data_IF_435008382661
#
_entry.id   IF_435008382661
#
_cell.length_a   1.000
_cell.length_b   1.000
_cell.length_c   1.000
_cell.angle_alpha   90.00
_cell.angle_beta   90.00
_cell.angle_gamma   90.00
#
_symmetry.space_group_name_H-M   'P 1'
#
loop_
_entity.id
_entity.type
_entity.pdbx_description
1 polymer ?
#
# COMPACT_ATOMS: atom_id res chain seq x y z
N UNK A 1 11.95 9.55 -10.68
CA UNK A 1 11.82 10.92 -10.14
C UNK A 1 11.20 10.98 -8.61
N UNK A 2 11.48 11.85 -7.89
CA UNK A 2 11.58 11.49 -6.67
C UNK A 2 10.29 11.36 -5.87
N UNK A 3 9.18 10.52 -6.49
CA UNK A 3 8.25 10.76 -5.68
C UNK A 3 7.97 9.05 -5.77
N UNK A 4 8.95 8.65 -6.63
CA UNK A 4 8.61 6.42 -6.20
C UNK A 4 8.25 6.23 -4.76
N UNK A 5 9.35 6.85 -4.19
CA UNK A 5 10.28 6.43 -2.79
C UNK A 5 8.95 5.93 -1.66
N UNK A 6 8.19 6.70 -2.15
CA UNK A 6 6.89 6.82 -0.67
C UNK A 6 5.81 5.53 -0.99
N UNK A 7 5.69 5.75 -2.63
CA UNK A 7 5.08 4.18 -2.91
C UNK A 7 5.62 2.86 -2.84
N UNK A 8 7.29 2.72 -3.02
CA UNK A 8 8.07 1.52 -2.71
C UNK A 8 7.95 1.20 -1.24
N UNK A 9 8.20 2.19 -0.48
CA UNK A 9 8.28 1.85 1.01
C UNK A 9 6.42 1.02 1.36
N UNK A 10 5.38 1.95 0.94
CA UNK A 10 3.80 1.14 0.89
C UNK A 10 4.14 -0.19 0.68
N UNK A 11 4.47 -0.25 -1.01
CA UNK A 11 4.32 -1.32 -1.42
C UNK A 11 5.14 -2.46 -1.00
N UNK A 12 6.36 -2.65 -0.33
CA UNK A 12 7.12 -3.39 0.74
C UNK A 12 6.65 -3.63 1.94
N UNK A 13 5.92 -2.73 2.67
CA UNK A 13 5.07 -2.63 3.87
C UNK A 13 3.70 -3.38 3.77
N UNK A 14 2.85 -3.35 2.44
CA UNK A 14 2.08 -3.96 2.04
C UNK A 14 2.35 -5.56 1.74
N UNK A 15 3.46 -6.02 1.18
CA UNK A 15 4.08 -7.08 1.03
C UNK A 15 4.00 -7.93 2.16
N UNK A 16 4.43 -7.17 3.16
CA UNK A 16 4.58 -8.15 4.62
C UNK A 16 3.47 -8.37 4.88
N UNK A 17 2.87 -7.67 4.76
CA UNK A 17 1.21 -7.99 4.86
C UNK A 17 0.48 -9.06 4.54
N UNK A 18 1.02 -9.61 3.31
CA UNK A 18 0.47 -10.59 2.47
C UNK A 18 -0.42 -10.34 1.52
N UNK A 19 -0.50 -8.74 0.90
CA UNK A 19 -1.55 -8.02 0.01
C UNK A 19 -1.25 -8.92 -1.22
N UNK A 20 -2.22 -9.04 -1.92
CA UNK A 20 -1.97 -9.53 -3.41
C UNK A 20 -1.21 -8.95 -4.38
N UNK A 21 -0.35 -9.20 -5.54
CA UNK A 21 0.21 -8.98 -6.39
C UNK A 21 -0.41 -7.53 -7.59
N UNK A 22 -1.59 -8.16 -7.61
CA UNK A 22 -2.70 -7.54 -8.47
C UNK A 22 -3.05 -6.23 -7.87
N UNK A 23 -3.44 -6.45 -6.50
CA UNK A 23 -3.59 -5.04 -5.44
C UNK A 23 -2.58 -4.29 -5.26
N UNK A 24 -1.63 -4.38 -5.35
CA UNK A 24 -0.39 -4.05 -5.26
C UNK A 24 0.08 -2.98 -6.53
N UNK A 25 -0.14 -3.27 -7.76
CA UNK A 25 -0.38 -3.17 -8.76
C UNK A 25 -1.19 -1.99 -9.32
N UNK A 26 -2.63 -2.07 -8.77
CA UNK A 26 -3.43 -0.98 -8.52
C UNK A 26 -2.94 -0.04 -7.31
N UNK A 27 -2.56 -0.26 -6.71
CA UNK A 27 -2.01 0.79 -5.59
C UNK A 27 -1.02 1.31 -6.49
N UNK A 28 -0.45 1.15 -6.38
CA UNK A 28 1.08 1.44 -7.60
C UNK A 28 0.37 2.69 -9.12
N UNK A 29 -0.59 2.05 -9.26
CA UNK A 29 -0.83 2.38 -10.76
C UNK A 29 -0.17 2.02 -11.74
N UNK A 30 0.23 0.53 -11.73
CA UNK A 30 1.00 0.31 -12.79
C UNK A 30 0.10 -0.19 -13.88
N UNK A 31 0.35 0.16 -15.27
CA UNK A 31 -0.50 -0.42 -16.59
C UNK A 31 0.55 -1.97 -16.69
N UNK A 32 -0.24 -2.94 -16.51
CA UNK A 32 0.03 -4.30 -16.54
C UNK A 32 -0.06 -4.84 -18.38
N UNK A 33 0.87 -5.06 -18.81
CA UNK A 33 0.83 -5.50 -20.76
C UNK A 33 0.63 -6.99 -21.13
N UNK A 34 0.29 -7.87 -19.77
CA UNK A 34 0.33 -8.85 -19.92
C UNK A 34 -0.95 -9.52 -20.56
N UNK A 35 -1.07 -10.86 -21.05
CA UNK A 35 -2.37 -11.21 -22.07
C UNK A 35 -3.09 -12.02 -20.67
N UNK A 36 -2.96 -11.93 -19.81
CA UNK A 36 -3.55 -12.01 -18.30
C UNK A 36 -4.96 -10.14 -18.17
N UNK A 37 -4.18 -9.40 -18.42
CA UNK A 37 -4.91 -8.01 -18.38
C UNK A 37 -5.91 -7.82 -19.41
N UNK A 38 -5.63 -8.89 -20.51
CA UNK A 38 -6.90 -8.91 -21.47
C UNK A 38 -8.29 -9.68 -21.11
N UNK A 39 -8.23 -10.59 -19.71
CA UNK A 39 -9.17 -11.06 -19.30
C UNK A 39 -9.43 -10.22 -18.10
N UNK A 40 -8.83 -9.70 -17.37
CA UNK A 40 -8.69 -9.21 -15.98
C UNK A 40 -9.22 -7.80 -15.72
N UNK A 41 -10.95 -7.54 -16.27
CA UNK A 41 -11.30 -6.16 -16.17
C UNK A 41 -11.87 -5.86 -14.97
N UNK A 42 -11.68 -6.74 -13.46
CA UNK A 42 -11.65 -6.17 -12.31
C UNK A 42 -10.79 -4.75 -12.01
N UNK A 43 -11.48 -3.87 -11.50
CA UNK A 43 -10.50 -2.29 -11.20
C UNK A 43 -10.17 -2.47 -9.98
N UNK A 44 -9.89 -3.62 -8.76
CA UNK A 44 -9.52 -3.61 -7.60
C UNK A 44 -9.45 -2.30 -6.97
N UNK A 45 -10.32 -1.72 -6.76
CA UNK A 45 -10.32 -0.18 -6.32
C UNK A 45 -10.56 -0.65 -4.86
N UNK A 46 -11.70 -1.38 -4.27
CA UNK A 46 -12.08 -1.51 -3.21
C UNK A 46 -11.52 -2.41 -2.68
N UNK A 47 -10.49 -3.36 -3.14
CA UNK A 47 -9.33 -3.93 -2.33
C UNK A 47 -8.50 -3.03 -2.15
N UNK A 48 -7.97 -2.13 -3.06
CA UNK A 48 -6.71 -1.39 -2.73
C UNK A 48 -7.10 -0.10 -1.95
N UNK A 49 -8.32 -0.06 -1.59
CA UNK A 49 -8.63 0.68 -0.24
C UNK A 49 -8.67 0.30 0.85
N UNK A 50 -8.85 -0.85 1.29
CA UNK A 50 -9.11 -2.13 1.75
C UNK A 50 -7.73 -2.20 2.63
N UNK A 51 -6.77 -2.72 1.52
CA UNK A 51 -5.43 -3.07 1.96
C UNK A 51 -4.39 -1.66 2.11
N UNK A 52 -5.35 -0.66 2.12
CA UNK A 52 -4.34 0.85 2.36
C UNK A 52 -4.68 1.09 3.49
N UNK A 53 -5.98 0.66 4.24
CA UNK A 53 -6.18 1.47 5.80
C UNK A 53 -5.95 -0.21 6.41
N UNK A 54 -5.05 -1.39 6.12
CA UNK A 54 -4.82 -2.41 6.63
C UNK A 54 -2.90 -1.83 6.95
N UNK A 55 -2.86 -1.35 6.12
CA UNK A 55 -1.45 -0.33 6.05
C UNK A 55 -1.23 0.20 7.18
N UNK A 56 -2.46 1.75 6.84
CA UNK A 56 -2.08 2.89 8.14
C UNK A 56 -2.99 1.97 9.51
N UNK A 57 -3.27 0.98 9.52
CA UNK A 57 -3.76 0.44 10.71
C UNK A 57 -2.87 -0.41 11.56
N UNK A 58 -2.00 -0.64 10.75
CA UNK A 58 -0.15 -1.59 11.70
C UNK A 58 0.84 -0.07 11.33
N UNK A 59 0.67 0.33 10.97
CA UNK A 59 1.58 2.10 11.23
C UNK A 59 1.18 2.46 12.30
N UNK A 60 0.17 2.80 12.69
CA UNK A 60 -0.55 3.39 14.26
C UNK A 60 -0.30 2.40 15.08
N UNK A 61 -0.35 1.48 15.00
CA UNK A 61 -0.09 0.27 15.90
C UNK A 61 1.35 0.47 16.28
N UNK A 62 2.27 0.73 15.14
CA UNK A 62 3.73 0.96 15.67
C UNK A 62 4.41 2.24 15.99
N UNK A 63 3.34 3.67 15.60
CA UNK A 63 3.77 4.66 16.38
C UNK A 63 3.77 4.85 17.58
N UNK A 64 1.92 4.34 17.95
CA UNK A 64 1.35 4.15 19.56
C UNK A 64 2.66 3.53 20.42
N UNK A 65 3.65 3.02 19.94
CA UNK A 65 4.20 2.07 20.69
C UNK A 65 5.46 3.10 20.99
N UNK A 66 5.85 4.05 20.59
CA UNK A 66 7.06 5.04 20.32
C UNK A 66 7.26 5.95 20.20
N UNK A 67 5.51 6.97 20.15
CA UNK A 67 5.81 8.36 20.06
C UNK A 67 5.69 9.09 21.81
N UNK A 68 6.68 9.18 22.43
CA UNK A 68 7.18 10.46 23.28
C UNK A 68 5.97 11.55 22.86
N UNK A 69 5.31 12.27 23.49
CA UNK A 69 4.64 13.43 23.69
C UNK A 69 5.74 14.32 23.48
N UNK A 70 6.29 14.70 21.98
CA UNK A 70 7.35 16.44 22.53
C UNK A 70 6.74 17.48 23.25
N UNK A 71 6.37 17.45 24.35
CA UNK A 71 6.05 18.48 25.20
C UNK A 71 6.32 19.87 24.44
N UNK A 72 5.46 20.51 24.11
CA UNK A 72 5.93 21.93 24.57
C UNK A 72 6.24 22.73 25.55
N UNK A 73 7.19 23.20 25.47
CA UNK A 73 7.63 24.26 26.82
C UNK A 73 7.21 25.68 26.17
#
# INVERSE_FOLDING_TARGET
MPDHDLGRTVATGLAKLRCPGVVQDRILNHVDSSVAAIYDRHHYDSEARDWLQKGANYLDALTARNVLPLRAA
#
